data_IF_171054267848
#
_entry.id   IF_171054267848
#
_cell.length_a   1.000
_cell.length_b   1.000
_cell.length_c   1.000
_cell.angle_alpha   90.00
_cell.angle_beta   90.00
_cell.angle_gamma   90.00
#
_symmetry.space_group_name_H-M   'P 1'
#
loop_
_entity.id
_entity.type
_entity.pdbx_description
1 polymer ?
#
# COMPACT_ATOMS: atom_id res chain seq x y z
N UNK A 1 -3.78 12.67 -18.60
CA UNK A 1 -3.70 11.29 -17.46
C UNK A 1 -2.08 11.07 -17.16
N UNK A 2 -1.95 9.98 -17.82
CA UNK A 2 -0.46 9.45 -18.06
C UNK A 2 0.91 9.99 -17.17
N UNK A 3 1.05 11.50 -17.75
CA UNK A 3 2.36 11.90 -17.14
C UNK A 3 2.41 12.40 -15.70
N UNK A 4 1.03 12.77 -15.34
CA UNK A 4 0.37 13.12 -13.96
C UNK A 4 0.65 11.79 -13.38
N UNK A 5 -0.46 11.02 -13.41
CA UNK A 5 -0.10 9.62 -12.56
C UNK A 5 1.06 9.77 -12.33
N UNK A 6 1.98 9.43 -13.61
CA UNK A 6 3.41 8.81 -13.31
C UNK A 6 3.91 9.39 -12.20
N UNK A 7 4.00 10.91 -12.45
CA UNK A 7 4.53 12.16 -11.55
C UNK A 7 4.24 12.15 -10.04
N UNK A 8 2.54 11.70 -9.92
CA UNK A 8 1.75 11.65 -8.45
C UNK A 8 2.00 10.00 -7.85
N UNK A 9 2.60 9.24 -8.68
CA UNK A 9 2.80 7.65 -7.94
C UNK A 9 4.68 7.55 -7.69
N UNK A 10 5.26 8.63 -8.49
CA UNK A 10 6.63 8.95 -7.77
C UNK A 10 6.78 9.67 -7.09
N UNK A 11 6.25 10.53 -6.71
CA UNK A 11 5.99 11.87 -5.72
C UNK A 11 6.13 11.09 -4.53
N UNK A 12 5.20 10.12 -4.40
CA UNK A 12 4.21 9.28 -2.78
C UNK A 12 5.86 8.44 -2.67
N UNK A 13 6.27 7.39 -3.90
CA UNK A 13 6.74 6.34 -3.51
C UNK A 13 8.16 7.01 -2.86
N UNK A 14 8.78 8.08 -3.24
CA UNK A 14 10.08 8.34 -2.95
C UNK A 14 9.99 8.37 -1.16
N UNK A 15 8.68 9.22 -0.84
CA UNK A 15 7.94 9.56 0.47
C UNK A 15 7.85 8.54 1.10
N UNK A 16 7.57 6.84 0.95
CA UNK A 16 7.30 5.89 1.73
C UNK A 16 9.07 5.13 1.81
N UNK A 17 9.88 5.39 1.07
CA UNK A 17 11.06 4.86 1.01
C UNK A 17 11.96 5.62 2.37
N UNK A 18 12.78 5.28 3.65
CA UNK A 18 13.41 5.91 4.57
C UNK A 18 14.79 4.51 4.79
N UNK A 19 16.36 5.12 4.40
CA UNK A 19 16.73 4.42 5.19
C UNK A 19 16.89 3.82 6.65
N UNK A 20 15.87 4.44 7.50
CA UNK A 20 15.76 3.60 8.55
C UNK A 20 14.06 3.21 9.25
N UNK A 21 13.59 3.47 7.29
CA UNK A 21 12.27 2.65 7.22
C UNK A 21 12.19 0.90 7.75
N UNK A 22 10.95 -0.07 7.42
CA UNK A 22 10.93 -0.78 7.84
C UNK A 22 9.98 -1.52 8.85
N UNK A 23 9.61 -2.45 9.01
CA UNK A 23 9.27 -3.29 10.50
C UNK A 23 8.30 -3.08 10.17
N UNK A 24 7.43 -2.81 11.23
CA UNK A 24 5.55 -3.46 11.43
C UNK A 24 4.82 -2.22 11.80
N UNK A 25 4.45 -1.63 11.19
CA UNK A 25 3.99 -0.55 11.64
C UNK A 25 2.73 -0.26 12.99
N UNK A 26 2.80 0.93 13.86
CA UNK A 26 2.63 0.82 14.99
C UNK A 26 0.93 1.81 14.97
N UNK A 27 0.65 2.17 16.50
CA UNK A 27 -0.65 3.00 16.25
C UNK A 27 -1.94 2.18 15.54
N UNK A 28 -2.52 3.66 15.46
CA UNK A 28 -3.79 3.25 14.27
C UNK A 28 -3.92 2.51 13.03
N UNK A 29 -2.66 2.98 12.48
CA UNK A 29 -2.31 1.85 11.12
C UNK A 29 -2.20 0.57 11.58
N UNK A 30 -1.19 -0.05 12.48
CA UNK A 30 -1.40 -1.16 12.78
C UNK A 30 -3.01 -1.70 12.96
N UNK A 31 -3.63 -1.20 13.37
CA UNK A 31 -4.92 -1.84 14.05
C UNK A 31 -5.37 -2.08 12.34
N UNK A 32 -5.68 -0.87 11.79
CA UNK A 32 -6.59 -0.46 10.62
C UNK A 32 -6.28 -1.49 9.82
N UNK A 33 -4.60 -1.77 10.16
CA UNK A 33 -4.45 -3.06 8.87
C UNK A 33 -4.74 -4.21 9.15
N UNK A 34 -4.53 -4.56 10.42
CA UNK A 34 -5.21 -5.57 11.29
C UNK A 34 -6.92 -5.97 11.12
N UNK A 35 -7.48 -4.98 11.23
CA UNK A 35 -9.15 -4.76 10.83
C UNK A 35 -9.43 -5.29 9.44
N UNK A 36 -8.73 -4.62 8.38
CA UNK A 36 -8.75 -4.96 7.04
C UNK A 36 -8.05 -6.30 6.23
N UNK A 37 -6.92 -6.56 6.78
CA UNK A 37 -6.27 -8.15 6.24
C UNK A 37 -6.02 -9.21 7.71
N UNK A 38 -6.41 -9.05 8.73
CA UNK A 38 -6.41 -10.11 9.68
C UNK A 38 -5.35 -9.95 10.24
N UNK A 39 -4.06 -9.79 9.85
CA UNK A 39 -2.51 -9.46 10.31
C UNK A 39 -1.79 -8.48 9.10
N UNK A 40 -1.03 -7.90 10.00
CA UNK A 40 0.60 -7.68 8.91
C UNK A 40 0.94 -8.43 7.93
N UNK A 41 0.82 -9.83 8.33
CA UNK A 41 1.41 -10.71 7.70
C UNK A 41 0.51 -11.10 6.70
N UNK A 42 -1.02 -10.95 6.70
CA UNK A 42 -1.88 -11.03 5.73
C UNK A 42 -1.71 -10.14 5.00
N UNK A 43 -1.97 -8.75 5.16
CA UNK A 43 -1.78 -7.13 4.15
C UNK A 43 -0.28 -7.87 3.36
N UNK A 44 1.12 -8.30 4.13
CA UNK A 44 1.80 -8.10 3.03
C UNK A 44 2.04 -9.40 1.99
N UNK A 45 1.12 -10.82 2.69
CA UNK A 45 0.82 -11.80 1.29
C UNK A 45 -0.17 -11.29 0.31
N UNK A 46 -1.22 -10.29 0.94
CA UNK A 46 -2.32 -10.02 -0.08
C UNK A 46 -0.80 -8.96 -1.15
N UNK A 47 -0.81 -7.97 -0.24
CA UNK A 47 0.10 -6.57 -1.21
C UNK A 47 1.02 -7.02 -2.20
N UNK A 48 1.62 -8.24 -1.74
CA UNK A 48 2.85 -8.61 -2.67
C UNK A 48 2.11 -9.63 -3.87
N UNK A 49 0.80 -10.31 -3.42
CA UNK A 49 0.35 -10.95 -4.28
C UNK A 49 -0.16 -10.37 -6.05
N UNK A 50 -0.62 -8.89 -5.25
CA UNK A 50 -1.17 -7.59 -5.96
C UNK A 50 0.06 -7.05 -6.98
N UNK A 51 1.23 -6.62 -6.03
CA UNK A 51 2.13 -6.39 -6.91
C UNK A 51 2.83 -7.20 -8.45
N UNK A 52 3.08 -8.24 -7.39
CA UNK A 52 3.54 -9.63 -8.05
C UNK A 52 3.07 -10.06 -9.76
N UNK A 53 1.31 -9.74 -9.33
CA UNK A 53 0.02 -10.36 -9.81
C UNK A 53 0.35 -9.45 -11.36
N UNK A 54 0.88 -8.55 -11.39
CA UNK A 54 0.50 -7.32 -12.85
C UNK A 54 1.39 -8.02 -13.79
N UNK A 55 0.55 -7.94 -14.83
CA UNK A 55 0.80 -8.05 -16.10
C UNK A 55 1.30 -7.02 -17.21
N UNK A 56 2.82 -6.30 -17.36
CA UNK A 56 3.66 -4.83 -17.63
C UNK A 56 3.90 -4.30 -16.59
N UNK A 57 3.29 -2.83 -16.67
CA UNK A 57 4.15 -1.85 -16.15
C UNK A 57 2.98 -1.63 -15.29
N UNK A 58 3.19 -1.60 -13.93
CA UNK A 58 2.10 -1.24 -12.87
C UNK A 58 2.23 -0.72 -11.56
N UNK A 59 1.58 -0.55 -10.42
CA UNK A 59 1.91 -0.47 -9.35
C UNK A 59 1.11 -1.43 -8.68
N UNK A 60 1.39 -1.63 -7.10
CA UNK A 60 0.23 -1.86 -5.86
C UNK A 60 0.50 -0.80 -5.07
N UNK A 61 -0.94 -0.60 -4.74
CA UNK A 61 -1.03 0.64 -3.47
C UNK A 61 -1.84 0.25 -2.73
N UNK A 62 -1.26 0.57 -1.29
CA UNK A 62 -2.21 0.49 0.06
C UNK A 62 -3.14 1.66 -0.18
N UNK A 63 -4.69 1.53 -0.33
CA UNK A 63 -5.02 3.15 -0.19
C UNK A 63 -6.36 2.64 0.80
N UNK A 64 -6.86 4.22 1.34
CA UNK A 64 -8.01 4.21 2.21
C UNK A 64 -8.94 4.30 1.39
N UNK A 65 -10.32 3.71 1.15
CA UNK A 65 -11.49 3.77 0.60
C UNK A 65 -12.72 4.85 1.59
N UNK A 66 -12.91 5.49 1.14
CA UNK A 66 -13.51 6.87 1.46
C UNK A 66 -15.19 6.43 1.75
N UNK A 67 -15.18 5.46 0.64
CA UNK A 67 -17.05 5.03 0.11
C UNK A 67 -17.35 3.78 1.65
N UNK A 68 -16.20 2.80 1.75
CA UNK A 68 -15.99 1.34 2.45
C UNK A 68 -15.23 2.14 3.46
N UNK A 69 -14.84 3.27 3.92
CA UNK A 69 -14.40 3.10 5.44
C UNK A 69 -13.23 2.86 5.63
N UNK A 70 -12.93 1.35 4.91
CA UNK A 70 -11.56 0.77 5.47
C UNK A 70 -10.54 1.22 3.95
N UNK A 71 -9.16 0.46 4.53
CA UNK A 71 -7.89 0.12 3.62
C UNK A 71 -7.90 -1.44 2.31
N UNK A 72 -7.48 -0.66 2.14
CA UNK A 72 -7.44 -1.68 0.99
C UNK A 72 -6.41 -1.80 -0.52
N UNK A 73 -5.93 -3.09 -0.92
CA UNK A 73 -4.96 -3.24 -1.63
C UNK A 73 -4.89 -4.29 -2.85
#
# INVERSE_FOLDING_TARGET
AFNLGGHSNHSVFWKNLSPNGGGEPEGELAEAIKDAFGSFDGFKKQFTAVATGIQGSGWAVLAYDTIGQRLTT
#
